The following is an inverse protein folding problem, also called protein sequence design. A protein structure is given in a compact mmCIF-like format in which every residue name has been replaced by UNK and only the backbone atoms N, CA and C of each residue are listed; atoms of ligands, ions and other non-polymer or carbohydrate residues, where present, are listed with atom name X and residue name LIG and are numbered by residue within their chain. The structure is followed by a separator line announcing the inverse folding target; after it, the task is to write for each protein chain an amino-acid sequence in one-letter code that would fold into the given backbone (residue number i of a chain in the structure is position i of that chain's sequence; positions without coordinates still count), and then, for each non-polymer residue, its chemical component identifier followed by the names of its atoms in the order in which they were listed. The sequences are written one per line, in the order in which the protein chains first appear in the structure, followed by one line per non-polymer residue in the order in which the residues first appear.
data_IF_989923119882
#
_entry.id   IF_989923119882
#
_cell.length_a   1.000
_cell.length_b   1.000
_cell.length_c   1.000
_cell.angle_alpha   90.00
_cell.angle_beta   90.00
_cell.angle_gamma   90.00
#
_symmetry.space_group_name_H-M   'P 1'
#
loop_
_entity.id
_entity.type
_entity.pdbx_description
1 polymer ?
#
# COMPACT_ATOMS: atom_id res chain seq x y z
N UNK A 1 67.79 -13.88 25.27
CA UNK A 1 66.73 -14.78 24.66
C UNK A 1 66.51 -14.88 22.99
N UNK A 2 65.63 -15.99 22.63
CA UNK A 2 65.99 -16.45 20.96
C UNK A 2 65.23 -15.37 20.34
N UNK A 3 65.33 -14.87 19.24
CA UNK A 3 64.57 -14.67 18.02
C UNK A 3 63.29 -16.08 17.63
N UNK A 4 62.19 -15.70 16.99
CA UNK A 4 61.82 -16.35 16.01
C UNK A 4 60.82 -16.02 15.06
N UNK A 5 61.36 -15.45 14.26
CA UNK A 5 59.98 -14.69 13.32
C UNK A 5 59.42 -15.82 12.83
N UNK A 6 58.21 -15.89 12.58
CA UNK A 6 57.32 -16.55 11.91
C UNK A 6 56.70 -16.16 10.64
N UNK A 7 56.68 -17.25 9.58
CA UNK A 7 56.44 -16.64 8.06
C UNK A 7 54.97 -16.39 7.70
N UNK A 8 54.86 -15.38 7.04
CA UNK A 8 53.20 -15.45 5.84
C UNK A 8 52.86 -16.52 5.11
N UNK A 9 51.56 -16.88 5.24
CA UNK A 9 50.98 -18.40 4.00
C UNK A 9 50.14 -17.13 3.72
N UNK A 10 49.60 -16.46 2.37
CA UNK A 10 48.83 -16.36 1.52
C UNK A 10 48.01 -17.32 1.21
N UNK A 11 46.55 -16.98 1.35
CA UNK A 11 45.53 -18.00 0.66
C UNK A 11 44.85 -17.43 -0.64
N UNK A 12 44.92 -17.70 -1.66
CA UNK A 12 44.39 -17.78 -2.58
C UNK A 12 42.92 -17.76 -2.63
N UNK A 13 42.27 -16.36 -3.57
CA UNK A 13 40.67 -17.03 -3.65
C UNK A 13 39.74 -17.92 -4.85
N UNK A 14 38.95 -18.85 -4.18
CA UNK A 14 38.60 -19.59 -5.26
C UNK A 14 37.54 -18.98 -6.33
N UNK A 15 37.68 -18.99 -7.50
CA UNK A 15 36.65 -18.26 -8.17
C UNK A 15 35.37 -19.86 -8.26
N UNK A 16 34.41 -19.04 -8.35
CA UNK A 16 33.14 -19.47 -8.57
C UNK A 16 32.74 -19.01 -9.23
N UNK A 17 32.14 -19.88 -10.38
CA UNK A 17 31.46 -20.09 -11.80
C UNK A 17 29.95 -19.61 -12.17
N UNK A 18 29.27 -18.69 -12.63
CA UNK A 18 28.15 -18.43 -12.71
C UNK A 18 27.82 -18.98 -14.38
N UNK A 19 26.27 -19.79 -13.80
CA UNK A 19 25.81 -20.51 -14.88
C UNK A 19 24.79 -19.38 -15.67
N UNK A 20 25.47 -19.07 -16.59
CA UNK A 20 24.73 -18.07 -17.81
C UNK A 20 23.06 -19.04 -18.35
N UNK A 21 22.17 -18.70 -17.69
CA UNK A 21 20.79 -19.09 -18.32
C UNK A 21 20.23 -18.23 -19.76
N UNK A 22 20.24 -18.48 -20.69
CA UNK A 22 19.72 -17.94 -22.41
C UNK A 22 18.75 -18.06 -22.05
N UNK A 23 17.95 -16.87 -22.42
CA UNK A 23 16.44 -16.49 -22.77
C UNK A 23 16.41 -17.27 -24.51
N UNK A 24 15.11 -17.40 -24.17
CA UNK A 24 15.04 -17.88 -25.88
C UNK A 24 14.02 -16.82 -26.49
N UNK A 25 14.50 -16.51 -27.65
CA UNK A 25 14.14 -15.37 -28.72
C UNK A 25 12.70 -16.04 -29.15
N UNK A 26 11.68 -15.56 -29.28
CA UNK A 26 10.33 -15.93 -31.00
C UNK A 26 10.26 -15.04 -31.34
N UNK A 27 10.36 -15.13 -32.77
CA UNK A 27 9.95 -14.27 -33.88
C UNK A 27 9.02 -14.30 -34.60
N UNK A 28 8.40 -13.11 -34.82
CA UNK A 28 7.50 -12.65 -35.67
C UNK A 28 6.76 -13.81 -36.59
N UNK A 29 5.25 -14.01 -36.50
CA UNK A 29 4.56 -14.18 -37.76
C UNK A 29 3.36 -13.63 -38.15
N UNK A 30 3.91 -13.62 -39.50
CA UNK A 30 3.28 -12.62 -40.41
C UNK A 30 1.64 -13.35 -40.98
N UNK A 31 1.01 -12.18 -41.04
CA UNK A 31 -0.37 -11.86 -41.46
C UNK A 31 -0.55 -13.02 -42.87
N UNK A 32 -1.84 -13.66 -42.94
CA UNK A 32 -2.39 -13.70 -44.13
C UNK A 32 -3.41 -12.84 -44.39
N UNK A 33 -3.04 -12.37 -45.95
CA UNK A 33 -4.29 -11.16 -46.88
C UNK A 33 -5.51 -12.52 -47.13
N UNK A 34 -6.24 -11.48 -47.05
CA UNK A 34 -7.62 -12.23 -48.36
C UNK A 34 -8.35 -10.69 -48.90
N UNK A 35 -8.03 -10.99 -50.08
CA UNK A 35 -9.12 -9.80 -50.83
C UNK A 35 -10.09 -9.82 -50.69
N UNK A 36 -11.22 -9.60 -50.99
CA UNK A 36 -12.15 -8.81 -51.49
C UNK A 36 -13.65 -8.68 -52.13
N UNK A 37 -14.46 -7.97 -52.10
CA UNK A 37 -15.89 -7.99 -52.27
C UNK A 37 -16.25 -6.26 -52.13
N UNK A 38 -17.11 -6.02 -52.66
CA UNK A 38 -17.27 -4.54 -53.59
C UNK A 38 -18.30 -3.74 -52.38
N UNK A 39 -18.76 -3.05 -52.51
CA UNK A 39 -20.09 -2.39 -51.82
C UNK A 39 -19.56 -1.11 -51.32
N UNK A 40 -19.51 0.26 -52.05
CA UNK A 40 -20.44 1.61 -52.43
C UNK A 40 -21.18 2.12 -51.56
N UNK A 41 -21.61 2.11 -50.55
CA UNK A 41 -22.65 3.05 -50.02
C UNK A 41 -22.01 4.24 -49.18
N UNK A 42 -22.20 5.25 -49.66
CA UNK A 42 -21.76 6.37 -48.64
C UNK A 42 -22.94 7.22 -48.42
N UNK A 43 -23.14 7.29 -46.72
CA UNK A 43 -24.11 7.72 -46.06
C UNK A 43 -23.61 9.12 -45.12
N UNK A 44 -23.97 10.16 -45.80
CA UNK A 44 -23.51 11.25 -45.05
C UNK A 44 -23.77 11.27 -43.67
N UNK A 45 -23.28 12.11 -43.05
CA UNK A 45 -23.25 12.35 -41.38
C UNK A 45 -24.13 13.32 -41.71
N UNK A 46 -25.46 12.78 -40.35
CA UNK A 46 -26.06 13.86 -39.13
C UNK A 46 -26.03 13.15 -37.84
N UNK A 47 -25.70 13.63 -37.10
CA UNK A 47 -25.49 13.17 -35.76
C UNK A 47 -26.24 14.37 -35.22
N UNK A 48 -27.52 13.93 -34.48
CA UNK A 48 -28.62 14.93 -33.24
C UNK A 48 -27.22 15.58 -32.28
N UNK A 49 -27.49 16.79 -33.04
CA UNK A 49 -25.89 18.13 -31.72
C UNK A 49 -26.69 17.96 -30.69
N UNK A 50 -25.68 18.09 -29.57
CA UNK A 50 -25.69 19.30 -28.09
C UNK A 50 -26.34 18.13 -27.26
N UNK A 51 -25.28 17.72 -26.45
CA UNK A 51 -25.23 17.63 -24.68
C UNK A 51 -24.01 18.01 -24.94
N UNK A 52 -24.11 19.13 -24.28
CA UNK A 52 -22.45 20.68 -24.17
C UNK A 52 -22.80 20.73 -22.50
N UNK A 53 -21.59 20.46 -21.80
CA UNK A 53 -21.81 21.31 -20.49
C UNK A 53 -21.40 22.61 -20.35
N UNK A 54 -21.06 23.01 -21.23
CA UNK A 54 -20.48 24.63 -20.96
C UNK A 54 -22.04 25.43 -21.36
N UNK A 55 -22.74 25.61 -19.87
CA UNK A 55 -23.64 26.88 -19.72
C UNK A 55 -22.70 27.29 -18.63
N UNK A 56 -21.78 28.60 -18.96
CA UNK A 56 -21.67 30.29 -18.57
C UNK A 56 -23.10 30.38 -17.72
N UNK A 57 -23.05 31.12 -16.91
CA UNK A 57 -23.75 32.22 -16.08
C UNK A 57 -25.11 31.65 -14.88
N UNK A 58 -24.56 31.89 -14.07
CA UNK A 58 -25.23 32.49 -12.83
C UNK A 58 -26.12 31.19 -11.95
N UNK A 59 -25.60 31.08 -10.66
CA UNK A 59 -26.15 31.27 -9.25
C UNK A 59 -26.20 30.53 -8.34
N UNK A 60 -26.23 30.00 -7.27
CA UNK A 60 -25.75 29.71 -5.97
C UNK A 60 -25.81 28.03 -5.55
N UNK A 61 -24.98 27.67 -5.06
CA UNK A 61 -24.80 26.64 -3.88
C UNK A 61 -24.94 25.58 -4.31
N UNK A 62 -23.57 25.52 -5.54
CA UNK A 62 -22.80 24.38 -5.55
C UNK A 62 -21.96 24.57 -3.86
N UNK A 63 -22.30 23.86 -2.70
CA UNK A 63 -20.94 23.72 -1.79
C UNK A 63 -20.00 23.69 -2.87
N UNK A 64 -18.42 23.84 -2.30
CA UNK A 64 -17.48 23.29 -3.09
C UNK A 64 -17.32 21.80 -2.88
N UNK A 65 -17.29 21.57 -3.78
CA UNK A 65 -17.02 19.63 -3.34
C UNK A 65 -16.42 19.93 -2.23
N UNK A 66 -17.02 20.04 -1.16
CA UNK A 66 -16.55 19.39 0.50
C UNK A 66 -16.51 18.26 0.20
N UNK A 67 -15.28 17.89 0.12
CA UNK A 67 -14.35 16.33 0.06
C UNK A 67 -14.77 16.09 1.49
N UNK A 68 -15.49 14.95 0.85
CA UNK A 68 -16.20 13.65 1.69
C UNK A 68 -15.09 14.05 3.31
N UNK A 69 -15.19 14.10 4.31
CA UNK A 69 -14.25 13.99 5.48
C UNK A 69 -13.59 12.85 5.03
N UNK A 70 -12.19 13.33 4.97
CA UNK A 70 -11.22 12.24 5.10
C UNK A 70 -11.26 11.50 6.00
N UNK A 71 -10.87 10.20 6.59
CA UNK A 71 -11.51 9.42 7.45
C UNK A 71 -10.07 9.91 8.63
N UNK A 72 -11.03 10.14 10.08
CA UNK A 72 -10.09 11.67 11.13
C UNK A 72 -8.70 11.04 11.33
N UNK A 73 -7.72 11.48 11.23
CA UNK A 73 -6.66 11.91 11.52
C UNK A 73 -6.03 11.43 10.10
N UNK A 74 -6.52 11.69 8.67
CA UNK A 74 -6.12 11.39 7.39
C UNK A 74 -5.57 12.68 7.07
N UNK A 75 -4.61 13.25 6.96
CA UNK A 75 -4.27 14.49 6.80
C UNK A 75 -3.50 14.91 5.82
N UNK A 76 -2.84 13.81 5.14
CA UNK A 76 -1.27 13.54 4.48
C UNK A 76 0.00 14.18 5.18
N UNK A 77 -0.23 14.33 5.71
CA UNK A 77 1.03 14.47 7.05
C UNK A 77 1.57 13.33 7.51
N UNK A 78 0.17 12.10 8.29
CA UNK A 78 0.70 10.75 8.29
C UNK A 78 1.10 10.11 7.54
N UNK A 79 1.38 9.32 7.43
CA UNK A 79 2.04 8.37 6.73
C UNK A 79 2.00 6.71 7.30
N UNK A 80 1.83 5.85 6.54
CA UNK A 80 1.69 4.20 6.70
C UNK A 80 2.56 3.50 6.10
N UNK A 81 3.87 3.14 6.81
CA UNK A 81 4.69 2.63 5.78
C UNK A 81 4.97 0.78 5.97
N UNK A 82 4.07 0.48 4.99
CA UNK A 82 4.17 -1.15 4.60
C UNK A 82 5.65 -1.91 4.40
N UNK A 83 6.33 -2.85 4.85
CA UNK A 83 7.27 -3.04 3.91
C UNK A 83 7.41 -5.08 4.33
N UNK A 84 7.71 -5.21 3.08
CA UNK A 84 8.19 -6.97 2.97
C UNK A 84 9.46 -7.72 4.11
N UNK A 85 9.15 -8.13 5.22
CA UNK A 85 10.24 -8.89 5.56
C UNK A 85 11.08 -8.00 6.16
N UNK A 86 10.88 -7.17 6.92
CA UNK A 86 12.03 -5.89 7.19
C UNK A 86 13.22 -6.49 8.14
N UNK A 87 14.55 -6.59 7.86
CA UNK A 87 15.46 -6.95 8.54
C UNK A 87 15.71 -8.60 7.98
N UNK A 88 14.99 -9.27 7.37
CA UNK A 88 15.65 -10.23 6.65
C UNK A 88 14.36 -11.09 7.38
N UNK A 89 14.97 -12.41 6.96
CA UNK A 89 14.34 -13.87 7.35
C UNK A 89 14.00 -14.42 8.90
N UNK A 90 13.20 -14.26 9.54
CA UNK A 90 13.54 -14.37 10.97
C UNK A 90 13.69 -13.62 11.80
N UNK A 91 13.86 -12.05 11.50
CA UNK A 91 14.64 -10.52 12.05
C UNK A 91 13.80 -10.56 13.53
N UNK A 92 14.68 -10.35 14.23
CA UNK A 92 14.18 -9.53 15.64
C UNK A 92 13.27 -8.54 15.57
N UNK A 93 12.30 -8.23 16.94
CA UNK A 93 12.24 -6.92 17.04
C UNK A 93 12.51 -6.15 16.90
N UNK A 94 14.04 -5.99 17.65
CA UNK A 94 14.83 -4.34 16.83
C UNK A 94 15.43 -4.24 15.77
N UNK A 95 15.90 -5.65 15.12
CA UNK A 95 16.42 -5.36 13.81
C UNK A 95 15.26 -4.92 12.95
N UNK A 96 14.12 -5.07 12.38
CA UNK A 96 12.89 -5.00 11.56
C UNK A 96 12.72 -2.76 12.58
N UNK A 97 12.75 -2.89 13.43
CA UNK A 97 12.81 -1.46 14.05
C UNK A 97 13.62 -0.33 13.10
N UNK A 98 14.75 -1.12 13.74
CA UNK A 98 16.40 -0.40 13.23
C UNK A 98 16.29 -0.24 11.43
N UNK A 99 15.74 -1.27 10.60
CA UNK A 99 15.19 -1.40 9.29
C UNK A 99 14.15 -0.33 8.85
N UNK A 100 13.31 -0.23 9.76
CA UNK A 100 12.67 1.18 9.32
C UNK A 100 13.04 2.15 9.26
N UNK A 101 13.70 2.71 10.82
CA UNK A 101 14.26 3.66 11.32
C UNK A 101 15.81 4.14 9.50
N UNK A 102 15.97 2.92 9.06
CA UNK A 102 17.02 3.35 8.28
C UNK A 102 16.46 3.83 7.06
N UNK A 103 15.06 2.86 6.54
CA UNK A 103 14.06 3.27 5.20
C UNK A 103 13.87 4.78 5.47
N UNK A 104 13.21 5.31 6.85
CA UNK A 104 12.99 6.39 6.96
C UNK A 104 14.14 7.26 6.91
N UNK A 105 15.23 7.16 7.32
CA UNK A 105 16.43 7.94 6.78
C UNK A 105 16.98 8.27 5.73
N UNK A 106 16.54 7.46 5.05
CA UNK A 106 17.51 7.78 3.48
C UNK A 106 16.48 8.61 2.99
N UNK A 107 15.37 9.44 3.26
CA UNK A 107 14.74 10.46 2.74
C UNK A 107 14.81 11.16 3.10
N UNK A 108 14.40 11.59 4.94
CA UNK A 108 14.52 12.70 6.08
C UNK A 108 16.20 12.80 5.61
N UNK A 109 17.12 12.24 5.96
CA UNK A 109 18.27 12.53 5.29
C UNK A 109 19.49 11.66 6.59
N UNK A 110 18.37 11.84 8.17
CA UNK A 110 19.25 11.14 9.57
C UNK A 110 18.38 9.90 10.23
N UNK A 111 18.94 9.16 10.25
CA UNK A 111 18.37 8.28 11.81
C UNK A 111 18.05 9.01 12.96
N UNK A 112 18.47 10.08 13.74
CA UNK A 112 18.08 10.50 14.41
C UNK A 112 16.40 11.54 14.47
N UNK A 113 16.74 12.55 13.14
CA UNK A 113 15.21 12.67 12.94
C UNK A 113 14.28 11.55 12.35
N UNK A 114 14.57 10.30 11.59
CA UNK A 114 13.74 9.75 11.45
C UNK A 114 13.18 9.15 12.82
N UNK A 115 14.15 8.62 13.66
CA UNK A 115 13.50 7.87 15.21
C UNK A 115 12.50 9.37 15.80
N UNK A 116 12.61 10.48 15.42
CA UNK A 116 11.54 11.99 15.87
C UNK A 116 10.76 11.55 15.15
N UNK A 117 10.55 11.50 14.04
CA UNK A 117 9.17 11.52 13.29
C UNK A 117 8.40 10.11 13.32
N UNK A 118 9.16 9.13 13.20
CA UNK A 118 8.37 7.86 13.94
C UNK A 118 7.48 7.81 15.06
N UNK A 119 5.92 7.71 14.96
CA UNK A 119 5.19 7.63 15.95
C UNK A 119 4.58 6.33 16.57
N UNK A 120 4.54 5.17 16.02
CA UNK A 120 4.54 3.62 15.97
C UNK A 120 5.04 2.69 15.04
N UNK A 121 4.93 1.80 15.82
CA UNK A 121 5.69 0.86 14.42
C UNK A 121 4.55 -0.58 15.13
N UNK A 122 5.07 -1.28 14.17
CA UNK A 122 4.32 -2.84 13.73
C UNK A 122 5.58 -4.14 13.36
N UNK A 123 5.69 -4.95 14.35
CA UNK A 123 5.98 -6.04 14.07
C UNK A 123 5.73 -7.26 14.47
N UNK A 124 4.32 -7.43 14.36
CA UNK A 124 3.81 -8.77 14.50
C UNK A 124 2.42 -8.53 13.78
N UNK A 125 1.43 -7.50 13.83
CA UNK A 125 -0.18 -7.50 12.96
C UNK A 125 0.05 -7.34 11.82
N UNK A 126 1.27 -6.62 11.12
CA UNK A 126 1.72 -6.14 9.91
C UNK A 126 3.18 -5.51 9.85
N UNK A 127 4.42 -5.93 9.29
CA UNK A 127 5.46 -5.08 9.23
C UNK A 127 4.95 -3.64 8.78
N UNK A 128 5.34 -2.94 9.53
CA UNK A 128 5.34 -2.01 9.01
C UNK A 128 5.40 -0.21 10.26
N UNK A 129 5.56 0.85 9.89
CA UNK A 129 5.55 1.74 11.18
C UNK A 129 4.98 3.38 10.34
N UNK A 130 4.43 4.08 11.39
CA UNK A 130 3.88 5.48 11.24
C UNK A 130 4.85 6.58 10.97
N UNK A 131 4.71 7.52 10.31
CA UNK A 131 5.87 8.73 10.30
C UNK A 131 5.05 9.71 10.21
N UNK A 132 5.38 11.11 10.20
CA UNK A 132 4.94 12.61 9.73
C UNK A 132 5.60 13.26 9.41
N UNK A 133 5.43 13.02 7.61
CA UNK A 133 6.05 13.51 6.55
C UNK A 133 5.41 14.09 5.81
N UNK A 134 5.76 14.96 4.85
CA UNK A 134 4.83 16.07 4.07
C UNK A 134 4.61 14.80 2.68
N UNK A 135 3.64 14.79 1.68
CA UNK A 135 3.10 14.49 1.03
C UNK A 135 4.62 14.29 -0.24
N UNK A 136 5.19 14.77 -0.75
CA UNK A 136 6.56 14.96 -1.63
C UNK A 136 7.71 14.06 -0.75
N UNK A 137 7.94 13.97 0.45
CA UNK A 137 8.49 13.11 0.82
C UNK A 137 7.85 11.77 1.26
N UNK A 138 6.94 11.40 1.70
CA UNK A 138 6.59 9.99 1.62
C UNK A 138 6.44 9.24 -0.30
N UNK A 139 6.12 10.10 -1.34
CA UNK A 139 6.37 9.45 -3.01
C UNK A 139 7.52 8.95 -2.40
N UNK A 140 9.03 9.68 -2.08
CA UNK A 140 10.38 8.70 -2.38
C UNK A 140 10.56 8.20 -1.65
N UNK A 141 9.20 7.63 -0.57
CA UNK A 141 9.53 6.11 0.22
C UNK A 141 8.78 5.16 -1.07
N UNK A 142 8.15 5.32 -1.83
CA UNK A 142 7.71 4.31 -2.99
C UNK A 142 8.67 3.85 -3.78
N UNK A 143 9.18 2.85 -3.81
CA UNK A 143 10.24 2.15 -4.73
C UNK A 143 10.82 1.86 -4.15
N UNK A 144 11.49 1.89 -3.02
CA UNK A 144 12.91 1.59 -1.82
C UNK A 144 12.68 0.14 -1.79
N UNK A 145 13.59 -0.51 -1.77
CA UNK A 145 14.13 -1.83 -1.48
C UNK A 145 12.87 -2.36 -0.35
N UNK A 146 11.97 -3.35 -0.10
CA UNK A 146 11.64 -3.85 0.75
C UNK A 146 10.35 -2.87 0.98
N UNK A 147 10.08 -1.80 0.73
CA UNK A 147 8.64 -1.23 1.18
C UNK A 147 7.62 -1.19 -0.07
N UNK A 148 6.49 -1.98 0.62
CA UNK A 148 5.30 -2.43 -0.07
C UNK A 148 4.22 -1.78 -0.28
N UNK A 149 4.01 -0.61 0.46
CA UNK A 149 3.03 0.21 0.16
C UNK A 149 3.36 1.68 1.26
N UNK A 150 2.90 2.78 0.46
CA UNK A 150 2.66 3.92 1.40
C UNK A 150 1.68 4.58 1.37
N UNK A 151 0.91 4.75 2.81
CA UNK A 151 -0.40 4.90 3.03
C UNK A 151 -0.88 6.19 3.71
N UNK A 152 -1.47 6.84 3.35
CA UNK A 152 -2.30 7.95 3.88
C UNK A 152 -2.54 7.42 5.67
N UNK A 153 -2.23 7.67 6.47
CA UNK A 153 -2.78 7.42 8.09
C UNK A 153 -4.08 7.37 8.30
N UNK A 154 -4.40 7.18 9.33
CA UNK A 154 -5.64 7.61 9.99
C UNK A 154 -5.78 7.20 11.42
N UNK A 155 -6.36 7.71 12.02
CA UNK A 155 -6.75 7.06 13.68
C UNK A 155 -7.54 5.91 13.53
N UNK A 156 -7.25 5.32 14.85
CA UNK A 156 -7.87 4.24 14.97
C UNK A 156 -8.81 4.24 16.37
N UNK A 157 -8.11 5.16 17.07
CA UNK A 157 -9.25 5.90 17.98
C UNK A 157 -8.89 7.12 17.79
N UNK A 158 -9.83 7.78 17.75
CA UNK A 158 -10.46 9.20 17.20
C UNK A 158 -10.78 10.07 18.12
N UNK A 159 -10.92 9.62 19.37
CA UNK A 159 -11.22 9.93 20.46
C UNK A 159 -9.81 10.78 21.47
N UNK A 160 -8.89 9.42 21.32
CA UNK A 160 -7.02 9.91 21.80
C UNK A 160 -6.36 10.03 20.39
N UNK A 161 -6.69 10.16 19.33
CA UNK A 161 -6.00 10.50 18.26
C UNK A 161 -4.97 9.63 18.15
N UNK A 162 -5.00 8.14 18.41
CA UNK A 162 -4.17 7.13 18.29
C UNK A 162 -4.36 6.59 16.89
N UNK A 163 -3.18 6.08 16.36
CA UNK A 163 -3.49 5.48 14.94
C UNK A 163 -3.07 4.17 15.17
N UNK A 164 -2.85 3.43 16.55
CA UNK A 164 -2.62 2.66 16.75
C UNK A 164 -1.21 1.57 16.94
N UNK A 165 -1.48 0.55 16.31
CA UNK A 165 -0.11 -0.03 15.95
C UNK A 165 0.88 -0.33 17.76
N UNK A 166 1.95 -0.09 17.97
CA UNK A 166 2.49 0.17 19.31
C UNK A 166 3.00 1.74 19.05
N UNK A 167 3.29 2.32 20.30
CA UNK A 167 3.69 3.78 20.23
C UNK A 167 5.49 3.70 20.14
N UNK A 168 5.80 4.70 19.48
CA UNK A 168 7.59 4.75 19.45
C UNK A 168 7.68 6.33 19.34
N UNK A 169 8.20 6.40 20.45
CA UNK A 169 8.50 7.48 20.66
C UNK A 169 10.17 7.91 20.95
N UNK A 170 10.50 8.87 20.07
CA UNK A 170 12.64 9.02 20.11
C UNK A 170 13.38 7.77 20.00
N UNK A 171 12.93 6.29 19.47
CA UNK A 171 13.96 5.12 19.41
C UNK A 171 13.14 4.26 20.52
N UNK A 172 12.32 4.80 21.40
CA UNK A 172 11.77 3.62 22.68
C UNK A 172 10.16 3.07 21.85
N UNK A 173 9.83 2.18 22.14
CA UNK A 173 8.49 1.62 22.76
C UNK A 173 7.83 1.94 23.89
N UNK A 174 6.73 2.85 23.21
CA UNK A 174 6.32 3.30 24.61
C UNK A 174 4.66 2.44 25.16
N UNK A 175 4.71 2.15 26.41
CA UNK A 175 3.58 1.09 26.49
C UNK A 175 2.12 1.62 26.88
N UNK A 176 1.09 1.82 26.41
CA UNK A 176 -0.21 2.73 26.29
C UNK A 176 -1.09 1.85 27.77
N UNK A 177 -1.47 2.64 28.88
CA UNK A 177 -2.42 2.19 29.85
C UNK A 177 -3.53 1.00 29.37
N UNK A 178 -4.04 0.08 29.94
CA UNK A 178 -4.57 -0.57 29.57
C UNK A 178 -5.77 -0.58 29.00
N UNK A 179 -6.79 0.89 29.15
CA UNK A 179 -7.63 1.53 28.57
C UNK A 179 -7.28 1.53 27.51
N UNK A 180 -6.69 2.68 27.27
CA UNK A 180 -5.93 2.38 25.42
C UNK A 180 -5.79 1.68 24.91
N UNK A 181 -4.89 0.80 25.34
CA UNK A 181 -4.77 -0.69 24.64
C UNK A 181 -5.78 -1.58 24.06
N UNK A 182 -6.66 -1.57 24.81
CA UNK A 182 -7.97 -2.66 24.77
C UNK A 182 -8.86 -1.65 23.30
N UNK A 183 -8.80 -0.33 23.39
CA UNK A 183 -9.24 0.42 22.00
C UNK A 183 -8.55 0.23 20.93
N UNK A 184 -7.69 -0.32 20.78
CA UNK A 184 -6.84 -0.42 20.08
C UNK A 184 -6.38 -1.42 19.01
N UNK A 185 -6.84 -2.77 19.69
CA UNK A 185 -6.85 -4.04 19.74
C UNK A 185 -7.93 -4.30 18.88
N UNK A 186 -7.53 -5.09 17.82
CA UNK A 186 -8.55 -5.87 16.81
C UNK A 186 -9.42 -6.47 17.98
N UNK A 187 -10.55 -5.85 17.55
CA UNK A 187 -11.89 -6.58 18.24
C UNK A 187 -12.02 -8.05 17.14
N UNK A 188 -11.68 -8.98 17.91
CA UNK A 188 -12.43 -10.73 17.35
C UNK A 188 -13.82 -10.18 16.83
N UNK A 189 -13.61 -10.46 15.59
CA UNK A 189 -15.23 -10.24 14.79
C UNK A 189 -15.67 -11.35 15.14
N UNK A 190 -16.76 -11.71 15.63
CA UNK A 190 -17.46 -12.87 16.26
C UNK A 190 -18.56 -13.38 14.43
N UNK A 191 -18.10 -14.31 14.07
CA UNK A 191 -18.68 -14.76 12.65
C UNK A 191 -20.39 -15.07 12.79
N UNK A 192 -20.63 -14.33 14.02
CA UNK A 192 -22.19 -14.03 13.91
C UNK A 192 -22.82 -12.81 13.29
N UNK A 193 -21.80 -11.86 13.54
CA UNK A 193 -22.19 -10.05 13.24
C UNK A 193 -22.27 -10.02 11.58
N UNK A 194 -21.60 -10.48 10.80
CA UNK A 194 -21.63 -10.57 9.34
C UNK A 194 -22.85 -10.78 9.15
N UNK A 195 -23.44 -9.75 8.19
CA UNK A 195 -25.28 -9.97 7.72
C UNK A 195 -25.29 -11.50 7.03
N UNK A 196 -25.87 -12.33 7.56
CA UNK A 196 -26.20 -13.25 6.93
C UNK A 196 -26.87 -13.00 5.54
N UNK A 197 -27.02 -12.38 4.51
CA UNK A 197 -27.81 -12.20 3.27
C UNK A 197 -28.72 -13.36 3.18
N UNK A 198 -29.75 -13.01 3.75
CA UNK A 198 -31.16 -14.44 4.29
C UNK A 198 -31.52 -14.34 2.54
N UNK A 199 -30.97 -15.65 1.82
CA UNK A 199 -31.06 -15.64 0.54
C UNK A 199 -32.94 -16.21 0.22
N UNK A 200 -33.26 -15.68 1.58
CA UNK A 200 -34.93 -15.69 1.58
C UNK A 200 -35.84 -15.13 0.45
N UNK A 201 -35.41 -14.09 0.08
CA UNK A 201 -36.15 -13.09 -1.43
C UNK A 201 -35.77 -13.62 -2.65
N UNK A 202 -34.95 -14.33 -3.05
CA UNK A 202 -34.02 -14.59 -4.09
C UNK A 202 -35.56 -15.93 -4.67
N UNK A 203 -35.97 -16.88 -4.05
CA UNK A 203 -37.11 -17.77 -3.95
C UNK A 203 -38.40 -17.46 -4.60
N UNK A 204 -38.45 -16.28 -3.54
CA UNK A 204 -39.96 -15.83 -3.65
C UNK A 204 -40.01 -14.92 -5.14
N UNK A 205 -38.97 -14.19 -5.52
CA UNK A 205 -38.75 -13.50 -6.33
C UNK A 205 -39.06 -14.87 -7.74
N UNK A 206 -38.54 -15.88 -7.55
CA UNK A 206 -38.41 -16.52 -8.86
C UNK A 206 -40.00 -17.45 -9.08
N UNK A 207 -40.19 -17.46 -8.14
CA UNK A 207 -41.85 -18.13 -8.13
C UNK A 207 -42.87 -17.50 -8.37
N UNK A 208 -42.85 -15.75 -8.10
CA UNK A 208 -43.61 -14.90 -9.04
C UNK A 208 -43.19 -15.12 -10.12
N UNK A 209 -42.57 -14.53 -10.75
CA UNK A 209 -42.11 -14.69 -12.39
C UNK A 209 -42.05 -16.02 -13.00
N UNK A 210 -42.15 -17.26 -12.52
CA UNK A 210 -43.51 -18.38 -12.98
C UNK A 210 -44.39 -18.09 -13.14
N UNK A 211 -44.81 -17.52 -12.04
CA UNK A 211 -46.61 -17.74 -12.04
C UNK A 211 -46.87 -16.42 -13.43
N UNK A 212 -46.40 -15.97 -13.52
CA UNK A 212 -47.01 -14.73 -15.00
C UNK A 212 -46.86 -15.39 -16.25
N UNK A 213 -46.37 -16.72 -16.71
CA UNK A 213 -46.37 -17.23 -17.71
C UNK A 213 -47.22 -18.55 -17.74
N UNK A 214 -48.38 -18.54 -17.77
CA UNK A 214 -49.10 -19.37 -17.62
C UNK A 214 -50.46 -18.60 -18.35
#
# INVERSE_FOLDING_TARGET
MATAARAVAAARPARSLLPSRRLPSFSSARAPLQRGGVGSVRCMARRPDSYSPLRSGQGGDRAPMEMAPLFPGCDYEHWLIVMDKPGGEGATKQQMIDCYIQTLAQVVGSEEEAKKRIYNVSCERYFGFGCEIDEETSNKLEGLPGVLFVLPDSYVDAENKDYGAELFVNGEIVRRSPERQRRVEPVPQRAQDRPRYSDRTRYVKRRENQSYQR
#
